data_IF_567496323714
#
_entry.id   IF_567496323714
#
_cell.length_a   1.000
_cell.length_b   1.000
_cell.length_c   1.000
_cell.angle_alpha   90.00
_cell.angle_beta   90.00
_cell.angle_gamma   90.00
#
_symmetry.space_group_name_H-M   'P 1'
#
loop_
_entity.id
_entity.type
_entity.pdbx_description
1 polymer ?
#
# COMPACT_ATOMS: atom_id res chain seq x y z
N UNK A 1 -19.46 32.23 -1.76
CA UNK A 1 -19.30 31.03 -2.82
C UNK A 1 -19.47 29.53 -1.96
N UNK A 2 -19.07 29.51 -0.64
CA UNK A 2 -19.36 27.86 -0.05
C UNK A 2 -21.03 27.66 -0.44
N UNK A 3 -21.84 28.38 -0.02
CA UNK A 3 -23.45 28.22 -0.32
C UNK A 3 -23.37 27.47 -1.35
N UNK A 4 -23.05 28.16 -2.47
CA UNK A 4 -23.35 28.05 -3.62
C UNK A 4 -22.95 26.35 -4.15
N UNK A 5 -21.98 25.88 -3.73
CA UNK A 5 -21.34 24.74 -3.96
C UNK A 5 -22.25 23.72 -2.69
N UNK A 6 -22.36 24.25 -2.02
CA UNK A 6 -23.48 23.20 -1.33
C UNK A 6 -24.90 23.35 -1.50
N UNK A 7 -25.51 24.25 -1.86
CA UNK A 7 -26.87 24.12 -3.01
C UNK A 7 -26.81 23.27 -3.74
N UNK A 8 -25.71 23.00 -4.68
CA UNK A 8 -25.27 22.29 -6.10
C UNK A 8 -25.52 20.88 -5.45
N UNK A 9 -24.70 20.59 -4.43
CA UNK A 9 -24.52 19.07 -3.40
C UNK A 9 -26.02 18.65 -3.11
N UNK A 10 -26.56 19.96 -2.61
CA UNK A 10 -28.01 19.77 -2.06
C UNK A 10 -29.22 19.05 -3.68
N UNK A 11 -28.29 19.92 -4.77
CA UNK A 11 -29.28 19.34 -5.85
C UNK A 11 -29.22 18.05 -6.12
N UNK A 12 -27.61 17.69 -6.03
CA UNK A 12 -27.42 16.75 -6.87
C UNK A 12 -28.05 15.37 -5.93
N UNK A 13 -27.66 15.40 -4.64
CA UNK A 13 -28.35 14.41 -3.95
C UNK A 13 -29.96 14.55 -4.06
N UNK A 14 -30.53 15.41 -3.73
CA UNK A 14 -32.42 15.59 -4.29
C UNK A 14 -32.59 14.42 -5.62
N UNK A 15 -31.55 14.51 -6.25
CA UNK A 15 -32.12 14.10 -8.19
C UNK A 15 -30.95 12.50 -8.06
N UNK A 16 -30.53 12.59 -6.88
CA UNK A 16 -29.84 11.27 -7.07
C UNK A 16 -30.95 9.97 -7.12
N UNK A 17 -30.16 9.17 -7.82
CA UNK A 17 -30.92 7.69 -8.96
C UNK A 17 -30.47 6.72 -8.24
N UNK A 18 -29.98 6.28 -6.51
CA UNK A 18 -29.57 5.63 -6.33
C UNK A 18 -30.15 5.01 -5.24
N UNK A 19 -30.55 3.49 -5.18
CA UNK A 19 -30.94 2.80 -3.74
C UNK A 19 -29.35 2.60 -3.04
N UNK A 20 -29.77 3.32 -1.50
CA UNK A 20 -28.41 3.31 -0.70
C UNK A 20 -29.25 2.58 0.55
N UNK A 21 -28.48 1.16 0.85
CA UNK A 21 -28.68 0.47 2.01
C UNK A 21 -28.08 0.79 2.80
N UNK A 22 -27.50 2.04 3.37
CA UNK A 22 -27.11 2.74 4.20
C UNK A 22 -27.33 4.11 4.31
N UNK A 23 -26.75 4.35 5.36
CA UNK A 23 -27.27 6.23 5.89
C UNK A 23 -26.58 7.08 4.81
N UNK A 24 -27.81 7.72 4.31
CA UNK A 24 -27.33 8.69 3.17
C UNK A 24 -26.27 9.89 2.92
N UNK A 25 -25.93 10.30 4.53
CA UNK A 25 -25.23 11.14 5.00
C UNK A 25 -23.31 10.27 4.33
N UNK A 26 -23.85 9.22 5.18
CA UNK A 26 -22.32 8.44 4.74
C UNK A 26 -22.02 8.20 3.40
N UNK A 27 -22.93 7.46 2.86
CA UNK A 27 -22.54 7.27 1.20
C UNK A 27 -22.12 8.76 0.59
N UNK A 28 -23.22 9.82 0.77
CA UNK A 28 -22.41 11.21 -0.07
C UNK A 28 -21.14 11.51 0.10
N UNK A 29 -20.75 11.93 1.31
CA UNK A 29 -19.53 11.90 2.14
C UNK A 29 -18.47 10.99 1.56
N UNK A 30 -18.63 9.87 1.00
CA UNK A 30 -17.75 8.33 0.50
C UNK A 30 -17.74 9.05 -0.99
N UNK A 31 -18.97 9.79 -1.88
CA UNK A 31 -19.24 10.08 -2.95
C UNK A 31 -18.32 11.55 -3.43
N UNK A 32 -18.37 12.22 -1.65
CA UNK A 32 -17.15 13.53 -1.96
C UNK A 32 -15.22 13.52 -2.24
N UNK A 33 -14.96 11.87 -1.27
CA UNK A 33 -13.97 11.98 -1.28
C UNK A 33 -13.57 11.46 -2.35
N UNK A 34 -14.26 10.98 -2.96
CA UNK A 34 -13.80 9.93 -4.37
C UNK A 34 -13.79 10.81 -5.62
N UNK A 35 -14.70 12.41 -5.66
CA UNK A 35 -14.37 13.62 -6.17
C UNK A 35 -13.62 14.10 -6.37
N UNK A 36 -13.80 14.55 -4.55
CA UNK A 36 -12.54 15.55 -4.31
C UNK A 36 -11.26 15.36 -4.90
N UNK A 37 -11.00 14.11 -5.32
CA UNK A 37 -9.29 13.99 -5.97
C UNK A 37 -9.29 14.64 -7.31
N UNK A 38 -10.09 14.98 -8.17
CA UNK A 38 -9.93 15.83 -8.94
C UNK A 38 -9.56 16.97 -9.40
N UNK A 39 -8.86 17.16 -9.94
CA UNK A 39 -8.07 18.46 -9.77
C UNK A 39 -8.45 19.97 -9.69
N UNK A 40 -9.53 20.07 -10.31
CA UNK A 40 -10.45 21.83 -10.23
C UNK A 40 -12.55 20.62 -9.70
N UNK A 41 -13.20 22.28 -9.16
CA UNK A 41 -14.15 21.55 -9.13
C UNK A 41 -15.09 21.41 -9.56
N UNK A 42 -15.17 21.81 -11.21
CA UNK A 42 -15.63 21.13 -12.39
C UNK A 42 -15.65 19.79 -12.47
N UNK A 43 -14.53 19.50 -12.58
CA UNK A 43 -14.30 17.76 -12.72
C UNK A 43 -14.70 16.60 -11.28
N UNK A 44 -14.50 17.36 -10.05
CA UNK A 44 -15.25 17.12 -8.87
C UNK A 44 -16.65 17.27 -9.39
N UNK A 45 -17.29 17.90 -9.51
CA UNK A 45 -19.17 18.00 -10.14
C UNK A 45 -19.16 16.95 -11.28
N UNK A 46 -18.68 17.30 -12.63
CA UNK A 46 -18.97 15.83 -13.42
C UNK A 46 -18.94 14.76 -12.86
N UNK A 47 -17.58 14.07 -11.97
CA UNK A 47 -17.95 13.00 -11.71
C UNK A 47 -19.02 12.66 -10.04
N UNK A 48 -18.86 13.77 -9.77
CA UNK A 48 -19.94 13.33 -8.64
C UNK A 48 -21.16 12.36 -9.24
N UNK A 49 -21.83 13.86 -10.08
CA UNK A 49 -22.92 13.63 -10.91
C UNK A 49 -22.98 12.15 -11.41
N UNK A 50 -21.85 11.91 -12.20
CA UNK A 50 -21.90 10.46 -12.69
C UNK A 50 -22.18 9.25 -11.49
N UNK A 51 -21.26 9.66 -10.84
CA UNK A 51 -21.15 8.62 -9.40
C UNK A 51 -22.55 8.49 -8.48
N UNK A 52 -23.51 9.37 -8.84
CA UNK A 52 -24.79 9.87 -8.34
C UNK A 52 -25.77 9.42 -9.35
N UNK A 53 -25.70 9.14 -10.60
CA UNK A 53 -26.21 8.97 -11.63
C UNK A 53 -27.33 10.05 -11.60
N UNK A 54 -26.97 11.64 -11.77
CA UNK A 54 -27.56 12.56 -12.15
C UNK A 54 -27.98 12.93 -13.49
N UNK A 55 -29.09 12.82 -14.25
CA UNK A 55 -29.19 13.78 -15.01
C UNK A 55 -28.86 15.46 -14.93
N UNK A 56 -28.08 15.91 -15.89
CA UNK A 56 -28.03 17.50 -15.54
C UNK A 56 -29.21 18.14 -15.67
N UNK A 57 -30.04 17.54 -16.59
CA UNK A 57 -31.60 18.41 -16.75
C UNK A 57 -32.81 18.38 -15.80
N UNK A 58 -32.06 17.60 -14.51
CA UNK A 58 -33.11 17.75 -12.83
C UNK A 58 -32.56 18.68 -12.16
N UNK A 59 -31.38 19.36 -12.47
CA UNK A 59 -30.49 20.64 -11.56
C UNK A 59 -31.12 21.72 -12.49
N UNK A 60 -31.62 22.50 -11.31
CA UNK A 60 -32.22 23.75 -11.32
C UNK A 60 -31.09 24.67 -12.23
N UNK A 61 -31.44 25.72 -13.47
CA UNK A 61 -30.97 26.01 -14.16
C UNK A 61 -30.02 27.24 -13.48
N UNK A 62 -30.62 28.08 -12.63
CA UNK A 62 -29.99 29.14 -11.53
C UNK A 62 -29.02 28.73 -10.62
N UNK A 63 -28.97 27.43 -10.45
CA UNK A 63 -28.09 26.85 -9.71
C UNK A 63 -27.11 26.30 -10.22
N UNK A 64 -27.44 25.64 -11.36
CA UNK A 64 -26.11 25.59 -12.35
C UNK A 64 -25.13 26.59 -12.90
N UNK A 65 -26.21 27.63 -13.14
CA UNK A 65 -25.30 29.36 -13.83
C UNK A 65 -24.55 29.81 -12.67
N UNK A 66 -25.20 29.40 -11.29
CA UNK A 66 -24.06 29.79 -10.12
C UNK A 66 -23.06 29.49 -9.95
N UNK A 67 -23.15 27.95 -10.22
CA UNK A 67 -21.94 27.04 -9.82
C UNK A 67 -20.75 27.31 -10.70
N UNK A 68 -21.37 27.74 -12.32
CA UNK A 68 -20.58 27.62 -13.43
C UNK A 68 -19.23 29.07 -13.13
N UNK A 69 -20.25 29.89 -12.40
CA UNK A 69 -19.83 30.91 -12.21
C UNK A 69 -18.25 31.33 -11.09
N UNK A 70 -18.09 29.83 -10.39
CA UNK A 70 -17.09 29.91 -9.50
C UNK A 70 -16.19 28.70 -9.70
N UNK A 71 -16.60 28.13 -10.98
CA UNK A 71 -16.01 27.03 -10.96
C UNK A 71 -14.49 27.01 -11.44
N UNK A 72 -14.19 28.28 -11.75
CA UNK A 72 -12.61 28.67 -12.01
C UNK A 72 -11.70 28.60 -11.37
N UNK A 73 -10.54 29.75 -10.94
CA UNK A 73 -9.63 29.58 -10.16
C UNK A 73 -10.19 29.66 -8.32
N UNK A 74 -11.50 30.30 -8.63
CA UNK A 74 -12.12 30.70 -7.01
C UNK A 74 -12.19 29.67 -6.50
N UNK A 75 -13.08 28.63 -7.43
CA UNK A 75 -13.62 27.41 -6.38
C UNK A 75 -12.08 26.32 -6.40
N UNK A 76 -11.33 25.99 -6.00
CA UNK A 76 -10.44 25.55 -5.34
C UNK A 76 -10.14 25.64 -4.10
N UNK A 77 -10.18 26.32 -3.18
CA UNK A 77 -10.35 26.75 -1.88
C UNK A 77 -11.53 26.36 -1.65
N UNK A 78 -12.85 26.27 -2.46
CA UNK A 78 -13.66 25.08 -1.91
C UNK A 78 -13.56 23.70 -1.86
N UNK A 79 -12.55 23.61 -3.29
CA UNK A 79 -12.48 22.05 -3.00
C UNK A 79 -11.30 21.74 -2.25
N UNK A 80 -10.56 22.49 -1.89
CA UNK A 80 -9.65 22.42 -0.64
C UNK A 80 -10.61 21.92 0.78
N UNK A 81 -11.51 23.00 0.85
CA UNK A 81 -12.26 22.97 2.08
C UNK A 81 -13.07 21.04 2.09
N UNK A 82 -13.87 20.77 1.15
CA UNK A 82 -14.53 19.47 0.83
C UNK A 82 -13.50 18.57 0.86
N UNK A 83 -12.64 18.44 0.70
CA UNK A 83 -11.23 17.61 0.68
C UNK A 83 -10.86 17.41 2.33
N UNK A 84 -10.70 18.41 2.62
CA UNK A 84 -10.60 18.40 4.42
C UNK A 84 -12.12 17.79 5.15
N UNK A 85 -13.08 18.53 4.84
CA UNK A 85 -14.12 18.17 5.58
C UNK A 85 -15.24 17.72 4.87
N UNK A 86 -15.51 16.38 4.18
CA UNK A 86 -16.27 15.93 3.81
C UNK A 86 -17.35 15.16 4.44
N UNK A 87 -17.26 14.94 5.58
CA UNK A 87 -18.18 14.99 6.36
C UNK A 87 -19.30 15.75 6.62
N UNK A 88 -18.57 17.05 7.02
CA UNK A 88 -19.29 17.87 7.40
C UNK A 88 -19.72 18.62 6.18
N UNK A 89 -19.61 18.96 5.17
CA UNK A 89 -20.15 19.05 4.34
C UNK A 89 -21.60 18.28 3.46
N UNK A 90 -21.11 16.76 3.39
CA UNK A 90 -22.27 16.12 3.36
C UNK A 90 -23.38 15.97 5.01
N UNK A 91 -23.35 16.42 5.96
CA UNK A 91 -23.96 16.90 6.98
C UNK A 91 -24.87 17.52 6.83
N UNK A 92 -24.31 19.23 6.38
CA UNK A 92 -25.18 20.24 5.92
C UNK A 92 -25.84 20.46 5.35
N UNK A 93 -25.59 19.69 4.16
CA UNK A 93 -26.08 19.00 3.21
C UNK A 93 -27.61 18.49 3.28
N UNK A 94 -27.42 17.92 4.41
CA UNK A 94 -28.77 16.82 4.90
C UNK A 94 -29.55 18.13 6.03
N UNK A 95 -29.02 19.06 6.21
CA UNK A 95 -30.06 20.32 6.80
C UNK A 95 -31.31 20.02 6.02
N UNK A 96 -32.62 20.30 6.49
CA UNK A 96 -33.75 20.88 5.72
C UNK A 96 -34.74 22.07 6.18
N UNK A 97 -34.30 22.54 7.56
CA UNK A 97 -34.68 23.77 7.90
C UNK A 97 -33.44 25.07 6.94
N UNK A 98 -34.18 25.96 6.65
CA UNK A 98 -33.51 26.84 5.68
C UNK A 98 -32.76 27.57 7.08
N UNK A 99 -33.18 27.98 7.83
CA UNK A 99 -32.57 28.92 9.26
C UNK A 99 -31.24 28.35 9.35
N UNK A 100 -31.66 27.00 9.90
CA UNK A 100 -30.48 25.79 10.89
C UNK A 100 -29.21 25.92 9.40
N UNK A 101 -29.61 25.69 8.13
CA UNK A 101 -28.91 25.76 7.28
C UNK A 101 -27.44 27.25 6.91
N UNK A 102 -28.31 27.94 7.26
CA UNK A 102 -28.02 29.43 7.14
C UNK A 102 -26.88 29.75 8.29
N UNK A 103 -27.61 29.35 9.30
CA UNK A 103 -26.52 29.71 10.61
C UNK A 103 -25.42 28.20 10.94
N UNK A 104 -25.54 27.63 10.07
CA UNK A 104 -24.14 26.57 10.11
C UNK A 104 -23.48 27.21 8.57
N UNK A 105 -23.93 27.72 7.93
CA UNK A 105 -22.74 28.32 6.85
C UNK A 105 -22.35 29.58 7.17
N UNK A 106 -22.47 30.49 8.22
CA UNK A 106 -22.01 31.77 8.54
C UNK A 106 -21.04 31.37 9.64
N UNK A 107 -21.09 30.22 10.32
CA UNK A 107 -20.03 29.78 11.35
C UNK A 107 -18.54 28.51 10.44
N UNK A 108 -18.82 28.38 9.21
CA UNK A 108 -17.52 27.90 8.46
C UNK A 108 -16.78 29.35 8.05
N UNK A 109 -15.70 29.12 8.34
CA UNK A 109 -14.14 29.80 7.66
C UNK A 109 -13.93 28.52 6.89
N UNK A 110 -13.74 29.52 5.32
CA UNK A 110 -13.47 28.31 3.80
C UNK A 110 -11.77 29.16 3.91
N UNK A 111 -10.64 29.40 4.36
CA UNK A 111 -9.62 29.40 4.25
C UNK A 111 -9.36 29.63 2.81
N UNK A 112 -8.65 30.65 2.44
CA UNK A 112 -8.55 31.18 1.12
C UNK A 112 -7.13 30.28 0.38
N UNK A 113 -7.26 29.06 -0.31
CA UNK A 113 -5.89 28.65 -0.65
C UNK A 113 -4.99 29.73 -1.68
N UNK A 114 -4.08 30.01 -0.57
CA UNK A 114 -3.42 30.69 -0.70
C UNK A 114 -2.96 30.00 -2.45
N UNK A 115 -2.33 30.34 -2.91
CA UNK A 115 -1.22 29.90 -4.59
C UNK A 115 -0.07 29.19 -3.92
N UNK A 116 0.36 29.64 -2.85
CA UNK A 116 1.05 29.63 -2.19
C UNK A 116 1.22 28.59 -1.19
N UNK A 117 0.19 27.52 -1.15
CA UNK A 117 0.32 26.04 0.06
C UNK A 117 1.75 25.70 -0.11
N UNK A 118 2.72 26.37 -0.83
CA UNK A 118 4.23 26.05 -0.61
C UNK A 118 5.06 23.99 -1.58
N UNK A 119 6.04 24.24 -0.84
CA UNK A 119 6.53 23.09 -1.20
C UNK A 119 7.07 22.17 -0.13
N UNK A 120 6.80 20.72 0.20
CA UNK A 120 7.30 20.13 0.93
C UNK A 120 8.99 20.71 1.76
N UNK A 121 8.93 20.39 2.42
CA UNK A 121 10.73 20.67 3.22
C UNK A 121 11.74 19.66 2.75
N UNK A 122 12.72 20.29 2.30
CA UNK A 122 14.06 19.49 1.41
C UNK A 122 14.32 17.86 2.37
N UNK A 123 14.23 16.95 1.56
CA UNK A 123 14.99 15.73 2.06
C UNK A 123 16.27 15.68 1.84
N UNK A 124 16.93 15.24 2.92
CA UNK A 124 18.43 14.75 2.60
C UNK A 124 18.08 13.50 1.46
N UNK A 125 19.31 13.43 0.57
CA UNK A 125 19.17 12.36 0.09
C UNK A 125 19.73 10.85 0.81
N UNK A 126 20.14 9.77 0.13
CA UNK A 126 19.93 8.37 0.53
C UNK A 126 21.26 7.99 0.57
N UNK A 127 21.65 6.72 1.09
CA UNK A 127 23.12 6.26 0.33
C UNK A 127 23.12 5.74 -0.89
N UNK A 128 21.99 4.86 -1.67
CA UNK A 128 21.29 4.00 -2.60
C UNK A 128 20.30 5.14 -2.94
N UNK A 129 20.45 5.79 -4.02
CA UNK A 129 19.09 6.83 -4.14
C UNK A 129 18.44 5.92 -5.45
N UNK A 130 16.88 6.00 -5.66
CA UNK A 130 16.20 4.84 -6.41
C UNK A 130 15.55 5.97 -6.82
N UNK A 131 15.10 5.36 -8.00
CA UNK A 131 14.26 6.69 -9.06
C UNK A 131 13.26 5.59 -10.04
N UNK A 132 12.39 5.64 -9.54
CA UNK A 132 10.99 4.87 -10.59
C UNK A 132 10.42 5.38 -11.44
N UNK A 133 10.34 4.98 -12.61
CA UNK A 133 9.14 5.48 -13.48
C UNK A 133 8.37 4.61 -13.87
N UNK A 134 7.20 4.90 -13.65
CA UNK A 134 5.69 4.17 -13.77
C UNK A 134 5.57 3.66 -15.83
N UNK A 135 5.59 2.50 -16.10
CA UNK A 135 4.97 2.07 -17.06
C UNK A 135 3.59 1.84 -17.31
N UNK A 136 3.19 1.37 -16.22
CA UNK A 136 1.88 1.33 -16.12
C UNK A 136 1.29 1.97 -14.71
N UNK A 137 -0.48 1.97 -14.53
CA UNK A 137 -1.01 2.73 -13.67
C UNK A 137 -0.13 1.89 -12.12
N UNK A 138 0.05 2.93 -11.18
CA UNK A 138 0.60 2.03 -9.95
C UNK A 138 -0.48 2.32 -9.11
N UNK A 139 -0.63 1.52 -8.24
CA UNK A 139 -1.85 1.71 -7.29
C UNK A 139 -1.11 1.30 -5.93
N UNK A 140 -1.26 1.79 -4.66
CA UNK A 140 -0.52 1.98 -3.29
C UNK A 140 -2.29 2.32 -2.57
N UNK A 141 -2.80 1.79 -2.36
CA UNK A 141 -4.00 1.87 -1.11
C UNK A 141 -3.81 2.74 0.08
N UNK A 142 -3.99 3.96 0.80
CA UNK A 142 -4.51 4.31 1.92
C UNK A 142 -5.14 3.43 2.68
N UNK A 143 -4.76 3.84 4.16
CA UNK A 143 -5.55 3.28 4.84
C UNK A 143 -7.09 3.93 5.22
N UNK A 144 -7.52 4.25 4.55
CA UNK A 144 -8.80 5.20 4.13
C UNK A 144 -9.33 4.53 2.67
N UNK A 145 -11.13 4.08 3.11
CA UNK A 145 -11.70 3.41 1.97
C UNK A 145 -12.87 4.52 1.86
N UNK A 146 -13.31 4.78 0.73
CA UNK A 146 -14.11 5.62 0.73
C UNK A 146 -15.39 4.68 -0.63
N UNK A 147 -16.36 3.63 0.49
CA UNK A 147 -17.05 3.29 0.03
C UNK A 147 -16.46 1.99 -0.97
N UNK A 148 -16.43 1.71 -2.08
CA UNK A 148 -16.10 0.96 -2.64
C UNK A 148 -15.09 1.25 -3.48
N UNK A 149 -14.14 2.68 -3.34
CA UNK A 149 -13.30 2.86 -4.07
C UNK A 149 -11.63 3.02 -3.01
N UNK A 150 -10.53 2.28 -3.50
CA UNK A 150 -9.62 2.25 -2.57
C UNK A 150 -8.62 3.85 -3.44
N UNK A 151 -8.78 4.85 -2.32
CA UNK A 151 -7.89 5.72 -2.62
C UNK A 151 -6.13 5.24 -2.32
N UNK A 152 -5.25 6.35 -3.45
CA UNK A 152 -4.42 6.35 -3.09
C UNK A 152 -3.82 7.15 -1.82
N UNK A 153 -2.84 6.08 -0.86
CA UNK A 153 -1.99 6.48 0.31
C UNK A 153 -1.47 7.90 0.30
N UNK A 154 -1.70 8.68 0.98
CA UNK A 154 -1.20 9.84 1.39
C UNK A 154 -0.20 10.39 2.61
N UNK A 155 0.25 11.01 2.98
CA UNK A 155 1.11 11.28 3.95
C UNK A 155 1.09 13.07 4.29
N UNK A 156 0.63 13.79 5.63
CA UNK A 156 0.73 15.00 6.35
C UNK A 156 2.43 15.69 6.15
N UNK A 157 2.61 16.37 5.65
CA UNK A 157 3.99 17.60 5.33
C UNK A 157 3.67 18.79 5.98
N UNK A 158 4.56 19.33 6.54
CA UNK A 158 4.62 20.70 6.56
C UNK A 158 5.65 21.04 5.15
N UNK A 159 5.19 22.75 4.72
CA UNK A 159 5.25 23.22 3.74
C UNK A 159 6.42 24.21 4.11
N UNK A 160 7.38 24.58 3.60
CA UNK A 160 7.84 25.92 3.48
C UNK A 160 7.04 26.92 3.89
N UNK A 161 6.06 27.30 3.74
CA UNK A 161 5.18 28.39 4.26
C UNK A 161 4.56 28.29 5.56
N UNK A 162 4.96 26.75 6.34
CA UNK A 162 4.10 26.44 7.41
C UNK A 162 2.86 25.68 7.50
N UNK A 163 2.10 25.79 6.32
CA UNK A 163 0.79 25.06 6.38
C UNK A 163 0.85 23.08 6.01
N UNK A 164 0.15 22.47 6.20
CA UNK A 164 0.01 21.10 6.22
C UNK A 164 -0.32 20.84 4.35
N UNK A 165 0.42 20.11 3.87
CA UNK A 165 0.78 19.35 2.56
C UNK A 165 -0.05 17.78 2.78
N UNK A 166 -1.30 17.08 2.24
CA UNK A 166 -1.34 15.90 2.15
C UNK A 166 -0.76 15.92 0.65
N UNK A 167 0.19 14.98 0.59
CA UNK A 167 1.31 14.85 -0.54
C UNK A 167 1.36 12.57 -0.49
N UNK A 168 0.95 12.28 -2.29
CA UNK A 168 0.89 11.33 -2.15
C UNK A 168 2.10 10.38 -1.91
N UNK A 169 2.42 9.45 -1.59
CA UNK A 169 3.92 8.34 -1.39
C UNK A 169 3.62 6.96 -1.61
N UNK A 170 4.56 6.30 -2.03
CA UNK A 170 4.59 4.65 -2.31
C UNK A 170 5.47 4.68 -0.98
N UNK A 171 4.94 3.67 -0.02
CA UNK A 171 5.59 3.36 1.23
C UNK A 171 7.13 2.61 1.61
N UNK A 172 7.73 2.87 1.88
CA UNK A 172 9.59 2.19 1.88
C UNK A 172 9.00 1.01 2.66
N UNK A 173 8.11 0.32 3.87
CA UNK A 173 7.60 -0.73 3.81
C UNK A 173 7.16 -1.54 2.83
N UNK A 174 6.37 -0.51 1.71
CA UNK A 174 5.89 -1.71 0.80
C UNK A 174 7.06 -2.22 -0.13
N UNK A 175 8.20 -1.29 -0.68
CA UNK A 175 9.32 -1.87 -1.08
C UNK A 175 10.00 -2.49 -0.50
N UNK A 176 10.79 -2.45 0.75
CA UNK A 176 11.13 -3.50 1.74
C UNK A 176 10.34 -4.97 1.67
N UNK A 177 9.23 -4.87 1.43
CA UNK A 177 8.35 -6.10 1.78
C UNK A 177 8.62 -6.66 0.19
N UNK A 178 8.64 -6.19 -0.66
CA UNK A 178 8.50 -6.89 -2.18
C UNK A 178 10.39 -7.40 -2.34
N UNK A 179 11.35 -6.35 -1.56
CA UNK A 179 12.71 -7.00 -1.31
C UNK A 179 12.86 -8.24 -0.81
N UNK A 180 12.04 -8.30 0.19
CA UNK A 180 12.22 -9.34 1.23
C UNK A 180 11.44 -10.81 0.30
N UNK A 181 10.61 -10.27 -0.23
CA UNK A 181 9.73 -11.92 -0.98
C UNK A 181 11.02 -12.36 -2.02
N UNK A 182 11.36 -11.00 -2.95
CA UNK A 182 12.63 -11.25 -3.67
C UNK A 182 13.79 -12.50 -3.18
N UNK A 183 14.48 -11.61 -1.99
CA UNK A 183 15.53 -12.07 -1.51
C UNK A 183 14.70 -13.62 -0.94
N UNK A 184 13.49 -13.98 -0.01
CA UNK A 184 13.39 -14.90 0.42
C UNK A 184 12.86 -16.33 -0.76
N UNK A 185 12.47 -15.90 -1.61
CA UNK A 185 12.15 -16.65 -3.49
C UNK A 185 13.73 -16.99 -3.58
N UNK A 186 14.53 -16.11 -3.61
CA UNK A 186 16.20 -16.48 -4.22
C UNK A 186 16.83 -17.54 -3.47
N UNK A 187 16.56 -17.29 -2.04
CA UNK A 187 17.37 -17.99 -0.92
C UNK A 187 16.35 -19.53 -1.11
N UNK A 188 15.33 -19.58 -1.19
CA UNK A 188 14.88 -20.69 -0.85
C UNK A 188 15.06 -21.56 -2.08
N UNK A 189 15.04 -20.98 -3.03
CA UNK A 189 15.10 -21.30 -4.45
C UNK A 189 16.21 -21.72 -4.84
N UNK A 190 18.07 -21.28 -4.38
CA UNK A 190 19.25 -21.99 -4.43
C UNK A 190 19.18 -22.75 -3.02
N UNK A 191 18.56 -22.72 -2.28
CA UNK A 191 18.65 -24.31 -1.20
C UNK A 191 17.90 -25.62 -1.73
N UNK A 192 17.03 -25.34 -2.97
CA UNK A 192 16.54 -26.33 -3.38
C UNK A 192 14.80 -26.34 -2.72
N UNK A 193 14.66 -25.54 -2.02
CA UNK A 193 13.36 -25.64 -0.97
C UNK A 193 12.08 -25.01 -1.27
N UNK A 194 12.14 -24.99 -3.00
CA UNK A 194 11.05 -24.59 -3.78
C UNK A 194 9.31 -25.17 -3.54
N UNK A 195 8.19 -24.87 -3.07
CA UNK A 195 7.04 -25.44 -3.19
C UNK A 195 6.55 -25.42 -5.08
N UNK A 196 6.13 -27.10 -5.64
CA UNK A 196 5.64 -27.80 -5.06
C UNK A 196 6.63 -29.45 -5.54
N UNK A 197 5.90 -30.15 -4.97
CA UNK A 197 6.58 -31.48 -4.96
C UNK A 197 7.68 -32.03 -4.71
N UNK A 198 8.58 -31.41 -3.41
CA UNK A 198 9.85 -31.95 -3.33
C UNK A 198 9.91 -32.40 -1.76
N UNK A 199 11.16 -33.06 -1.37
CA UNK A 199 11.15 -33.62 -0.32
C UNK A 199 11.27 -33.12 1.39
N UNK A 200 11.65 -31.91 1.31
CA UNK A 200 12.11 -31.03 2.07
C UNK A 200 11.26 -29.76 2.21
N UNK A 201 10.08 -29.97 3.54
CA UNK A 201 9.27 -29.00 3.17
C UNK A 201 9.95 -27.43 4.68
N UNK A 202 9.72 -26.72 4.19
CA UNK A 202 9.94 -25.52 4.70
C UNK A 202 8.68 -24.93 6.24
N UNK A 203 9.24 -25.20 7.29
CA UNK A 203 8.28 -25.34 8.62
C UNK A 203 7.83 -23.47 8.16
N UNK A 204 6.73 -23.68 8.76
CA UNK A 204 5.65 -22.39 8.63
C UNK A 204 5.90 -21.12 9.13
N UNK A 205 6.61 -21.52 10.21
CA UNK A 205 6.63 -20.38 10.65
C UNK A 205 8.37 -19.82 10.34
N UNK A 206 9.49 -20.46 9.89
CA UNK A 206 10.58 -20.20 9.23
C UNK A 206 9.90 -18.97 7.89
N UNK A 207 8.92 -20.17 7.13
CA UNK A 207 8.22 -19.25 6.05
C UNK A 207 7.69 -17.82 6.50
N UNK A 208 7.33 -17.21 7.53
CA UNK A 208 6.51 -15.84 8.16
C UNK A 208 7.80 -15.58 8.59
N UNK A 209 8.65 -15.93 8.83
CA UNK A 209 10.46 -15.57 9.07
C UNK A 209 10.64 -14.82 7.72
N UNK A 210 10.68 -15.60 6.76
CA UNK A 210 11.32 -14.71 5.79
C UNK A 210 10.61 -13.87 4.60
N UNK A 211 9.29 -14.24 4.68
CA UNK A 211 8.09 -13.38 3.82
C UNK A 211 7.62 -12.23 4.95
N UNK A 212 6.91 -12.40 5.74
CA UNK A 212 6.65 -11.15 6.39
C UNK A 212 7.17 -10.91 7.81
N UNK A 213 8.35 -11.11 7.67
CA UNK A 213 9.26 -10.36 9.22
C UNK A 213 9.27 -10.88 10.53
N UNK A 214 8.49 -12.42 10.29
CA UNK A 214 8.18 -13.48 11.23
C UNK A 214 6.67 -12.69 12.24
N UNK A 215 6.58 -13.39 13.51
CA UNK A 215 5.66 -13.33 14.52
C UNK A 215 5.72 -12.96 15.46
N UNK A 216 4.83 -12.11 16.54
CA UNK A 216 5.19 -12.26 17.59
C UNK A 216 4.60 -13.39 18.16
N UNK A 217 5.21 -14.27 18.94
CA UNK A 217 4.44 -15.62 19.73
C UNK A 217 5.34 -16.06 20.98
N UNK A 218 4.79 -16.09 22.00
CA UNK A 218 5.44 -16.76 22.98
C UNK A 218 5.52 -17.51 23.89
N UNK A 219 4.68 -18.86 22.67
CA UNK A 219 4.12 -19.96 23.40
C UNK A 219 4.31 -21.44 21.54
N UNK A 220 4.87 -20.78 20.96
CA UNK A 220 5.43 -21.46 19.72
C UNK A 220 6.02 -22.34 20.10
N UNK A 221 5.82 -23.67 19.81
CA UNK A 221 6.83 -25.02 20.40
C UNK A 221 8.18 -24.55 19.40
N UNK A 222 7.70 -24.66 18.03
CA UNK A 222 9.18 -23.71 17.11
C UNK A 222 10.20 -23.01 17.67
N UNK A 223 9.88 -22.51 18.70
CA UNK A 223 10.50 -21.00 19.47
C UNK A 223 11.19 -21.62 20.50
N UNK A 224 11.15 -22.64 21.06
CA UNK A 224 11.84 -23.16 22.26
C UNK A 224 13.46 -23.88 21.44
N UNK A 225 13.24 -24.02 20.25
CA UNK A 225 14.69 -24.43 19.66
C UNK A 225 15.69 -23.01 19.53
N UNK A 226 15.20 -22.17 19.02
CA UNK A 226 15.27 -20.37 19.31
C UNK A 226 15.86 -19.86 20.06
N UNK A 227 15.15 -20.45 21.09
CA UNK A 227 15.34 -19.95 22.52
C UNK A 227 16.11 -19.79 23.47
N UNK A 228 16.29 -21.64 23.18
CA UNK A 228 17.98 -21.90 23.68
C UNK A 228 19.06 -21.49 23.32
N UNK A 229 18.89 -21.47 22.25
CA UNK A 229 20.56 -20.65 21.42
C UNK A 229 20.21 -19.25 21.22
N UNK A 230 19.55 -18.33 21.23
CA UNK A 230 19.27 -16.88 21.63
C UNK A 230 19.29 -16.01 23.23
N UNK A 231 18.62 -17.08 23.56
CA UNK A 231 18.25 -16.54 25.07
C UNK A 231 16.82 -17.24 25.39
N UNK A 232 16.25 -16.85 26.31
CA UNK A 232 14.97 -16.84 26.75
C UNK A 232 14.87 -15.64 27.58
N UNK A 233 13.08 -15.43 28.24
CA UNK A 233 12.76 -14.26 29.14
C UNK A 233 13.64 -13.08 29.47
N UNK A 234 13.57 -12.46 28.30
CA UNK A 234 14.46 -11.31 28.14
C UNK A 234 16.20 -11.14 28.08
N UNK A 235 16.60 -12.46 28.68
CA UNK A 235 18.28 -12.81 28.30
C UNK A 235 18.63 -13.01 26.91
N UNK A 236 19.87 -12.03 26.30
CA UNK A 236 20.15 -12.33 25.17
C UNK A 236 21.45 -12.74 25.12
N UNK A 237 21.41 -14.08 24.50
CA UNK A 237 22.38 -14.74 24.29
C UNK A 237 23.43 -14.13 22.69
N UNK A 238 24.00 -12.86 22.95
CA UNK A 238 24.71 -12.43 22.08
C UNK A 238 25.31 -13.52 20.99
N UNK A 239 26.06 -14.77 21.00
CA UNK A 239 26.71 -15.54 20.18
C UNK A 239 25.57 -15.88 19.33
N UNK A 240 24.30 -16.50 19.71
CA UNK A 240 23.24 -17.23 18.86
C UNK A 240 22.66 -16.38 18.02
N UNK A 241 22.69 -14.94 18.36
CA UNK A 241 22.24 -13.68 17.54
C UNK A 241 23.16 -13.54 16.47
N UNK A 242 24.32 -13.16 16.63
CA UNK A 242 25.63 -13.01 15.33
C UNK A 242 25.47 -14.68 14.51
N UNK A 243 25.22 -16.03 15.38
CA UNK A 243 25.45 -16.69 14.64
C UNK A 243 24.06 -17.05 13.62
N UNK A 244 22.85 -16.49 14.16
CA UNK A 244 22.04 -16.43 13.14
C UNK A 244 22.05 -15.15 12.14
N UNK A 245 22.40 -14.24 12.35
CA UNK A 245 23.03 -12.97 11.27
C UNK A 245 23.67 -13.61 10.52
N UNK A 246 24.76 -14.27 11.19
CA UNK A 246 25.86 -14.54 10.01
C UNK A 246 25.10 -15.92 8.79
N UNK A 247 24.55 -16.55 9.41
CA UNK A 247 23.94 -17.95 8.75
C UNK A 247 22.61 -17.07 7.55
N UNK A 248 21.81 -15.92 8.12
CA UNK A 248 20.58 -16.20 7.16
C UNK A 248 21.14 -14.12 6.98
N UNK A 249 21.97 -13.65 5.94
CA UNK A 249 22.20 -12.59 6.02
C UNK A 249 21.03 -11.55 5.57
N UNK A 250 20.03 -12.39 4.96
CA UNK A 250 18.50 -11.23 4.82
C UNK A 250 17.83 -10.94 6.09
N UNK A 251 17.98 -12.02 6.47
CA UNK A 251 17.43 -11.73 8.24
C UNK A 251 18.18 -10.55 8.78
N UNK A 252 19.46 -10.62 8.70
CA UNK A 252 19.80 -9.46 9.58
C UNK A 252 19.44 -8.33 8.50
N UNK A 253 19.74 -7.91 7.38
CA UNK A 253 19.53 -6.96 7.30
C UNK A 253 18.10 -6.44 6.78
N UNK A 254 17.00 -7.13 6.98
CA UNK A 254 15.84 -6.51 6.86
C UNK A 254 14.92 -6.59 8.44
N UNK A 255 15.99 -7.20 9.26
CA UNK A 255 14.92 -7.65 10.46
C UNK A 255 14.07 -8.59 10.17
N UNK A 256 13.90 -9.46 11.01
CA UNK A 256 12.85 -10.13 11.78
C UNK A 256 12.74 -10.16 13.22
N UNK A 257 11.38 -10.23 13.18
CA UNK A 257 10.26 -10.84 14.45
C UNK A 257 10.53 -12.35 14.79
N UNK A 258 11.07 -12.90 15.95
CA UNK A 258 11.22 -14.57 16.39
C UNK A 258 10.53 -14.86 18.03
N UNK A 259 9.31 -14.77 18.04
CA UNK A 259 8.93 -15.29 19.02
C UNK A 259 8.37 -14.13 20.07
N UNK A 260 9.35 -13.70 21.08
CA UNK A 260 9.04 -12.78 21.91
C UNK A 260 10.09 -11.91 21.61
N UNK A 261 10.64 -11.83 20.47
CA UNK A 261 11.98 -10.81 20.58
C UNK A 261 11.41 -10.42 18.95
N UNK A 262 12.25 -8.87 18.97
CA UNK A 262 12.47 -8.44 17.66
C UNK A 262 13.72 -8.31 17.54
N UNK A 263 14.16 -8.47 15.32
CA UNK A 263 15.80 -8.67 15.35
C UNK A 263 16.11 -7.08 14.94
N UNK A 264 16.62 -5.99 15.00
CA UNK A 264 16.60 -4.80 14.52
C UNK A 264 17.39 -4.81 12.96
N UNK A 265 16.51 -4.44 11.51
CA UNK A 265 16.87 -4.81 10.74
C UNK A 265 18.49 -3.30 10.37
N UNK A 266 19.47 -3.99 9.11
CA UNK A 266 20.24 -2.43 9.65
C UNK A 266 20.30 -1.60 8.32
N UNK A 267 19.19 -1.61 7.58
CA UNK A 267 18.73 -0.45 6.79
C UNK A 267 17.20 0.48 6.67
N UNK A 268 17.50 1.30 6.69
CA UNK A 268 16.22 2.23 6.33
C UNK A 268 15.55 2.25 4.93
N UNK A 269 14.53 1.89 4.40
CA UNK A 269 13.79 2.02 2.94
C UNK A 269 12.80 3.23 3.39
N UNK A 270 13.19 4.34 2.44
CA UNK A 270 12.21 5.29 2.77
C UNK A 270 11.15 5.35 1.31
N UNK A 271 10.50 6.17 1.83
CA UNK A 271 9.37 6.46 0.94
C UNK A 271 9.74 7.03 -0.32
N UNK A 272 9.23 6.62 -1.34
CA UNK A 272 9.32 6.64 -2.52
C UNK A 272 7.92 7.92 -2.91
N UNK A 273 8.61 8.90 -3.35
CA UNK A 273 7.45 10.27 -3.66
C UNK A 273 7.81 10.34 -5.12
N UNK A 274 6.63 10.74 -5.85
CA UNK A 274 6.42 11.50 -7.08
C UNK A 274 7.10 12.27 -7.23
N UNK A 275 7.87 12.58 -8.10
CA UNK A 275 8.06 13.81 -8.64
C UNK A 275 6.94 14.93 -8.80
N UNK A 276 6.79 15.76 -8.03
CA UNK A 276 5.37 17.13 -8.79
C UNK A 276 6.52 18.53 -7.46
N UNK A 277 5.56 19.58 -8.29
CA UNK A 277 6.09 20.69 -7.33
C UNK A 277 5.79 20.84 -6.20
N UNK A 278 4.59 20.64 -5.42
CA UNK A 278 4.53 20.39 -4.48
C UNK A 278 5.73 19.03 -3.47
N UNK A 279 6.66 18.11 -3.66
CA UNK A 279 7.15 17.59 -3.23
C UNK A 279 8.66 18.50 -3.54
N UNK A 280 8.62 19.47 -4.34
CA UNK A 280 9.83 19.95 -5.02
C UNK A 280 10.75 19.55 -5.57
N UNK A 281 10.08 18.04 -6.28
CA UNK A 281 11.12 17.04 -7.21
C UNK A 281 11.07 16.97 -8.60
N UNK A 282 9.92 18.04 -8.80
CA UNK A 282 9.32 18.21 -10.64
C UNK A 282 8.29 19.32 -10.73
N UNK A 283 8.05 19.77 -11.94
CA UNK A 283 7.19 20.77 -12.18
C UNK A 283 5.70 20.72 -12.44
N UNK A 284 5.52 19.63 -12.51
CA UNK A 284 3.86 19.28 -12.51
C UNK A 284 2.86 19.21 -11.36
N UNK A 285 1.86 19.91 -10.83
CA UNK A 285 1.38 19.25 -9.69
C UNK A 285 0.87 18.07 -9.65
N UNK A 286 0.42 18.21 -8.23
CA UNK A 286 0.16 16.37 -7.99
C UNK A 286 -0.58 15.68 -8.38
N UNK A 287 -2.05 17.29 -8.82
CA UNK A 287 -3.37 16.60 -8.96
C UNK A 287 -3.21 16.17 -10.18
N UNK A 288 -2.10 16.22 -10.87
CA UNK A 288 -2.26 15.72 -12.66
C UNK A 288 -1.81 14.37 -12.83
N UNK A 289 -1.16 14.07 -11.58
CA UNK A 289 -0.17 12.89 -11.55
C UNK A 289 -1.24 11.54 -11.18
N UNK A 290 -2.56 11.81 -11.33
CA UNK A 290 -3.83 11.08 -10.83
C UNK A 290 -4.59 10.38 -11.78
N UNK A 291 -5.31 9.22 -11.77
CA UNK A 291 -6.27 8.62 -12.88
C UNK A 291 -7.10 7.71 -11.95
N UNK A 292 -8.06 7.32 -12.13
CA UNK A 292 -9.02 6.40 -12.15
C UNK A 292 -9.50 5.15 -12.82
N UNK A 293 -8.95 4.19 -12.12
CA UNK A 293 -9.17 3.10 -12.93
C UNK A 293 -10.28 1.95 -12.35
N UNK A 294 -11.16 1.78 -13.24
CA UNK A 294 -12.14 0.73 -13.07
C UNK A 294 -12.25 -0.93 -13.27
N UNK A 295 -12.24 -1.13 -11.74
CA UNK A 295 -12.25 -3.13 -12.34
C UNK A 295 -13.21 -3.58 -12.06
N UNK A 296 -13.71 -4.25 -13.39
CA UNK A 296 -15.53 -4.96 -12.83
C UNK A 296 -14.61 -6.80 -12.88
N UNK A 297 -15.40 -7.05 -12.06
CA UNK A 297 -15.95 -8.83 -11.91
C UNK A 297 -16.74 -8.69 -12.49
N UNK A 298 -16.90 -9.40 -13.77
CA UNK A 298 -18.55 -10.24 -13.61
C UNK A 298 -18.69 -11.25 -13.15
N UNK A 299 -19.92 -11.48 -12.46
CA UNK A 299 -20.28 -12.87 -12.13
C UNK A 299 -20.96 -13.80 -13.37
N UNK A 300 -20.51 -14.98 -12.98
CA UNK A 300 -21.05 -15.67 -14.50
C UNK A 300 -22.41 -16.83 -13.89
N UNK A 301 -22.37 -16.53 -13.01
CA UNK A 301 -23.67 -17.64 -12.76
C UNK A 301 -24.99 -17.01 -12.99
N UNK A 302 -25.40 -17.91 -13.60
CA UNK A 302 -26.96 -17.27 -14.66
C UNK A 302 -28.15 -17.33 -13.91
N UNK A 303 -28.30 -17.87 -12.35
CA UNK A 303 -29.29 -17.87 -11.76
C UNK A 303 -29.68 -16.64 -11.27
N UNK A 304 -29.35 -15.78 -11.60
CA UNK A 304 -29.76 -14.26 -11.49
C UNK A 304 -31.27 -13.86 -12.19
N UNK A 305 -32.53 -13.08 -11.37
CA UNK A 305 -33.45 -12.44 -12.03
C UNK A 305 -32.67 -12.09 -13.43
N UNK A 306 -34.12 -11.82 -14.31
CA UNK A 306 -33.34 -10.71 -15.18
C UNK A 306 -33.72 -9.45 -15.43
N UNK A 307 -32.43 -8.77 -15.49
CA UNK A 307 -31.90 -7.45 -15.04
C UNK A 307 -30.74 -7.09 -14.24
N UNK A 308 -30.64 -8.05 -13.06
CA UNK A 308 -30.07 -7.92 -12.05
C UNK A 308 -28.34 -8.54 -12.66
N UNK A 309 -27.44 -7.04 -12.46
CA UNK A 309 -26.72 -7.17 -12.85
C UNK A 309 -25.41 -7.34 -11.78
N UNK A 310 -25.01 -8.80 -11.85
CA UNK A 310 -24.15 -8.85 -9.90
C UNK A 310 -22.85 -8.82 -10.74
N UNK A 311 -22.55 -7.60 -11.08
CA UNK A 311 -20.93 -7.64 -11.68
C UNK A 311 -20.52 -6.24 -10.70
N UNK A 312 -19.26 -6.71 -9.76
CA UNK A 312 -19.35 -5.92 -8.51
C UNK A 312 -17.89 -5.09 -9.19
N UNK A 313 -17.70 -3.83 -9.23
CA UNK A 313 -17.23 -2.63 -10.06
C UNK A 313 -16.76 -2.13 -8.13
N UNK A 314 -15.09 -2.22 -8.50
CA UNK A 314 -14.19 -1.60 -7.84
C UNK A 314 -13.81 -0.76 -7.78
N UNK A 315 -13.03 0.47 -7.49
CA UNK A 315 -12.72 2.06 -8.33
C UNK A 315 -11.22 1.91 -7.44
N UNK A 316 -10.43 2.17 -8.48
CA UNK A 316 -8.93 2.92 -7.64
C UNK A 316 -8.57 4.13 -8.19
N UNK A 317 -7.70 4.80 -7.47
CA UNK A 317 -6.92 5.58 -7.57
C UNK A 317 -5.66 5.44 -7.08
N UNK A 318 -5.02 5.92 -8.58
CA UNK A 318 -3.60 5.47 -9.28
C UNK A 318 -2.91 6.12 -9.34
N UNK A 319 -1.05 6.38 -9.30
CA UNK A 319 -0.48 7.36 -10.04
C UNK A 319 -0.51 7.02 -11.58
N UNK A 320 -0.61 8.08 -12.85
CA UNK A 320 -0.64 7.45 -14.41
C UNK A 320 1.08 6.95 -14.24
N UNK A 321 0.45 6.40 -15.77
CA UNK A 321 1.56 5.72 -16.42
C UNK A 321 2.49 7.24 -16.73
N UNK A 322 4.14 7.03 -16.45
CA UNK A 322 5.17 7.91 -16.62
C UNK A 322 5.08 8.56 -15.64
N UNK A 323 4.40 8.61 -14.48
CA UNK A 323 4.30 8.86 -13.15
C UNK A 323 6.69 8.48 -12.79
N UNK A 324 7.38 9.51 -12.38
CA UNK A 324 8.82 9.16 -11.64
C UNK A 324 8.55 9.56 -10.16
N UNK A 325 9.06 8.14 -9.92
CA UNK A 325 9.08 8.40 -8.05
C UNK A 325 10.40 8.62 -8.03
N UNK A 326 10.87 9.03 -6.61
CA UNK A 326 12.18 9.61 -5.86
C UNK A 326 12.11 8.75 -4.67
N UNK A 327 13.24 8.22 -4.40
CA UNK A 327 13.18 8.03 -2.72
C UNK A 327 14.79 7.15 -2.40
N UNK A 328 15.09 6.24 -1.64
CA UNK A 328 16.14 5.24 -1.50
C UNK A 328 16.17 4.50 -0.45
N UNK A 329 17.55 3.91 -0.15
CA UNK A 329 18.10 3.42 0.63
C UNK A 329 19.04 3.80 1.37
N UNK A 330 19.20 4.25 3.03
CA UNK A 330 20.26 4.17 3.91
C UNK A 330 20.57 3.01 4.51
N UNK A 331 22.04 3.24 4.37
CA UNK A 331 23.07 1.92 5.45
C UNK A 331 23.31 2.04 6.30
N UNK A 332 23.29 1.13 7.44
CA UNK A 332 23.67 1.57 9.15
C UNK A 332 25.01 1.40 8.94
N UNK A 333 25.77 2.34 9.13
CA UNK A 333 27.15 1.65 9.82
C UNK A 333 28.09 1.03 10.13
N UNK A 334 27.29 -0.12 10.54
CA UNK A 334 27.42 -1.56 11.06
C UNK A 334 27.39 -2.81 9.90
N UNK A 335 26.80 -2.45 8.84
CA UNK A 335 26.12 -3.30 8.04
C UNK A 335 27.43 -4.34 7.40
N UNK A 336 27.66 -5.31 7.27
CA UNK A 336 28.83 -6.50 6.52
C UNK A 336 29.16 -6.00 5.35
N UNK A 337 29.83 -6.55 4.91
CA UNK A 337 30.24 -6.94 3.16
C UNK A 337 29.12 -7.77 2.77
N UNK A 338 29.08 -8.83 3.75
CA UNK A 338 27.84 -9.91 3.25
C UNK A 338 26.61 -9.44 3.03
N UNK A 339 26.06 -8.88 3.97
CA UNK A 339 24.66 -7.88 3.91
C UNK A 339 24.82 -6.42 2.81
N UNK A 340 25.98 -6.03 3.03
CA UNK A 340 25.57 -5.07 1.66
C UNK A 340 25.42 -5.65 0.43
N UNK A 341 25.93 -6.69 0.26
CA UNK A 341 26.13 -7.62 -1.02
C UNK A 341 24.99 -8.24 -1.37
N UNK A 342 24.12 -8.45 0.15
CA UNK A 342 23.15 -9.37 0.14
C UNK A 342 21.93 -8.06 -0.63
N UNK A 343 21.67 -6.62 -0.28
CA UNK A 343 21.11 -5.65 -0.32
C UNK A 343 21.14 -5.65 -1.74
N UNK A 344 22.55 -5.63 -2.41
CA UNK A 344 22.63 -5.66 -3.95
C UNK A 344 21.90 -6.52 -5.00
N UNK A 345 21.99 -8.21 -4.16
CA UNK A 345 21.47 -8.84 -5.22
C UNK A 345 19.65 -8.71 -5.37
N UNK A 346 19.22 -8.28 -3.68
CA UNK A 346 17.73 -7.90 -3.88
C UNK A 346 17.42 -6.94 -4.39
N UNK A 347 18.08 -5.49 -4.70
CA UNK A 347 17.81 -4.86 -5.88
C UNK A 347 18.03 -5.16 -7.25
N UNK A 348 18.84 -5.74 -7.42
CA UNK A 348 18.84 -6.56 -9.10
C UNK A 348 18.14 -7.19 -9.07
N UNK A 349 17.66 -7.96 -8.43
CA UNK A 349 16.41 -8.65 -8.26
C UNK A 349 14.91 -7.94 -8.66
N UNK A 350 14.75 -6.62 -8.12
CA UNK A 350 13.73 -5.76 -7.60
C UNK A 350 13.98 -5.04 -9.07
N UNK A 351 14.57 -4.55 -9.84
CA UNK A 351 15.04 -4.21 -10.99
C UNK A 351 15.08 -5.15 -12.27
N UNK A 352 15.07 -5.79 -12.34
CA UNK A 352 14.89 -7.63 -13.13
C UNK A 352 13.18 -7.44 -12.91
N UNK A 353 12.41 -7.88 -11.61
CA UNK A 353 11.33 -8.12 -11.57
C UNK A 353 10.25 -6.63 -12.21
N UNK A 354 10.85 -5.33 -12.30
CA UNK A 354 10.30 -4.17 -13.09
C UNK A 354 8.55 -4.23 -12.04
N UNK A 355 8.49 -4.72 -11.89
CA UNK A 355 6.87 -4.99 -10.74
C UNK A 355 6.84 -4.18 -9.65
N UNK A 356 6.28 -2.82 -9.24
CA UNK A 356 6.08 -2.42 -7.87
C UNK A 356 4.17 -2.01 -7.47
N UNK A 357 4.39 -2.14 -5.89
CA UNK A 357 2.58 -1.76 -5.74
C UNK A 357 1.53 -3.33 -5.96
N UNK A 358 0.28 -2.98 -6.15
CA UNK A 358 -0.89 -3.88 -5.70
C UNK A 358 -1.18 -4.03 -7.20
N UNK A 359 -2.46 -5.11 -7.47
CA UNK A 359 -3.01 -5.40 -8.62
C UNK A 359 -1.98 -5.49 -10.10
N UNK A 360 -0.47 -5.82 -9.52
CA UNK A 360 0.77 -6.78 -10.62
C UNK A 360 -0.27 -7.65 -11.77
N UNK A 361 -1.19 -8.61 -11.47
CA UNK A 361 -1.55 -9.48 -11.89
C UNK A 361 -2.85 -8.67 -13.28
N UNK A 362 -3.24 -7.58 -12.85
CA UNK A 362 -4.20 -7.06 -13.02
C UNK A 362 -3.62 -6.12 -14.10
N UNK A 363 -2.73 -5.67 -14.14
CA UNK A 363 -2.26 -4.75 -15.22
C UNK A 363 -1.64 -3.12 -14.68
N UNK A 364 -1.13 -3.43 -12.77
CA UNK A 364 -0.97 -2.48 -12.66
C UNK A 364 0.97 -2.66 -12.57
N UNK A 365 1.53 -1.51 -11.97
CA UNK A 365 2.35 -1.16 -10.92
C UNK A 365 3.91 -1.94 -11.88
N UNK A 366 3.63 -2.26 -13.02
CA UNK A 366 4.65 -2.40 -14.19
C UNK A 366 5.86 -0.91 -14.05
N UNK A 367 6.76 -1.28 -13.90
CA UNK A 367 7.82 -0.27 -13.60
C UNK A 367 9.40 -0.18 -14.51
N UNK A 368 9.91 0.81 -14.62
CA UNK A 368 11.52 0.65 -14.89
C UNK A 368 12.36 1.39 -14.05
N UNK A 369 13.17 0.77 -12.82
CA UNK A 369 13.52 0.95 -12.00
C UNK A 369 15.15 1.47 -12.33
N UNK A 370 15.97 2.48 -11.61
CA UNK A 370 16.79 2.83 -11.89
C UNK A 370 17.43 3.51 -10.24
N UNK A 371 18.54 2.75 -10.05
CA UNK A 371 19.47 3.02 -8.98
C UNK A 371 20.91 3.10 -8.79
N UNK A 372 21.17 4.33 -8.32
CA UNK A 372 22.53 4.32 -8.07
C UNK A 372 23.01 3.74 -7.06
N UNK A 373 24.36 3.95 -6.73
CA UNK A 373 25.14 3.24 -6.17
C UNK A 373 24.57 1.58 -5.99
N UNK A 374 24.30 1.39 -6.75
CA UNK A 374 23.67 -0.06 -6.64
C UNK A 374 25.23 -1.21 -5.36
N UNK A 375 24.67 -1.86 -4.55
CA UNK A 375 25.98 -3.14 -4.05
C UNK A 375 26.56 -4.23 -5.18
N UNK A 376 27.72 -4.39 -5.00
CA UNK A 376 28.03 -5.46 -5.71
C UNK A 376 26.94 -6.81 -5.38
N UNK A 377 26.76 -7.73 -5.48
CA UNK A 377 25.68 -8.79 -5.25
C UNK A 377 27.00 -10.31 -4.99
N UNK A 378 28.09 -10.13 -5.48
CA UNK A 378 28.94 -11.47 -6.20
C UNK A 378 29.15 -12.08 -4.59
N UNK A 379 29.77 -10.95 -3.84
CA UNK A 379 30.49 -11.83 -2.44
C UNK A 379 29.14 -12.37 -1.78
N UNK A 380 27.86 -12.05 -1.72
CA UNK A 380 26.72 -12.84 -1.40
C UNK A 380 26.38 -13.90 -1.88
N UNK A 381 26.85 -14.23 -3.16
CA UNK A 381 26.14 -15.28 -3.86
C UNK A 381 27.39 -16.25 -3.85
N UNK A 382 28.47 -16.11 -3.76
CA UNK A 382 30.04 -16.59 -3.64
C UNK A 382 29.71 -17.20 -1.93
N UNK A 383 29.16 -16.07 -0.95
CA UNK A 383 28.68 -16.82 0.38
C UNK A 383 27.99 -17.68 0.84
N UNK A 384 27.02 -18.14 -0.45
CA UNK A 384 25.88 -18.86 -0.14
C UNK A 384 26.23 -20.35 -1.05
N UNK A 385 27.04 -19.82 -1.77
CA UNK A 385 27.84 -21.26 -2.87
C UNK A 385 29.04 -21.96 -1.84
N UNK A 386 29.72 -20.95 -1.14
CA UNK A 386 30.62 -22.09 -0.23
C UNK A 386 29.89 -22.12 1.35
N UNK A 387 28.87 -21.54 1.79
CA UNK A 387 28.80 -22.17 3.04
C UNK A 387 27.04 -22.82 2.50
N UNK A 388 26.93 -23.42 1.62
CA UNK A 388 25.84 -24.32 1.08
C UNK A 388 25.09 -25.08 2.65
N UNK A 389 26.35 -25.88 2.90
CA UNK A 389 25.71 -27.17 3.59
C UNK A 389 26.20 -27.05 5.21
N UNK A 390 26.32 -25.36 5.50
CA UNK A 390 26.60 -25.36 6.65
C UNK A 390 25.25 -24.63 7.15
N UNK A 391 24.74 -23.67 5.92
CA UNK A 391 23.69 -22.91 6.32
C UNK A 391 22.38 -23.92 6.46
N UNK A 392 22.70 -24.96 5.75
CA UNK A 392 21.17 -26.02 5.21
C UNK A 392 21.11 -26.63 6.63
N UNK A 393 22.34 -26.94 7.20
CA UNK A 393 22.20 -27.98 8.52
C UNK A 393 21.92 -26.80 9.64
N UNK A 394 22.27 -25.53 9.82
CA UNK A 394 22.05 -24.55 10.39
C UNK A 394 20.16 -24.13 10.84
N UNK A 395 19.77 -24.28 9.24
CA UNK A 395 18.40 -24.33 8.92
C UNK A 395 17.76 -25.49 9.74
N UNK A 396 17.93 -26.73 9.69
CA UNK A 396 17.67 -28.25 10.38
C UNK A 396 17.89 -27.71 11.33
N UNK A 397 18.99 -27.61 12.44
CA UNK A 397 19.36 -27.18 13.60
C UNK A 397 18.73 -25.98 14.34
N UNK A 398 17.61 -25.06 13.50
CA UNK A 398 16.44 -24.28 14.17
C UNK A 398 15.57 -24.93 13.85
N UNK A 399 15.36 -26.03 13.33
CA UNK A 399 13.85 -26.51 13.59
C UNK A 399 13.26 -25.52 12.43
N UNK A 400 13.97 -25.13 11.02
CA UNK A 400 13.37 -24.34 9.96
C UNK A 400 12.90 -25.33 8.93
N UNK A 401 13.27 -26.69 8.48
CA UNK A 401 13.05 -27.35 7.78
C UNK A 401 12.24 -28.73 8.50
N UNK A 402 11.21 -29.49 7.61
CA UNK A 402 11.03 -30.86 7.77
C UNK A 402 11.97 -31.94 7.95
N UNK A 403 12.05 -33.04 8.80
CA UNK A 403 13.09 -34.07 8.52
C UNK A 403 12.35 -34.72 7.37
N UNK A 404 13.36 -35.26 6.24
CA UNK A 404 12.77 -36.07 5.09
C UNK A 404 12.12 -36.83 5.56
N UNK A 405 10.58 -36.98 4.89
CA UNK A 405 9.93 -37.80 4.70
C UNK A 405 10.13 -39.35 4.95
N UNK A 406 10.78 -40.35 5.39
CA UNK A 406 10.95 -41.59 5.08
C UNK A 406 9.58 -41.70 4.21
N UNK A 407 9.54 -42.35 3.07
CA UNK A 407 8.33 -42.96 2.50
C UNK A 407 7.53 -44.24 3.16
N UNK A 408 6.53 -43.68 3.54
CA UNK A 408 5.43 -44.60 4.63
C UNK A 408 5.27 -45.62 3.88
N UNK A 409 6.21 -46.46 3.90
CA UNK A 409 5.40 -48.05 2.93
C UNK A 409 4.06 -48.68 3.84
N UNK A 410 3.90 -48.19 5.30
CA UNK A 410 3.11 -49.40 5.99
C UNK A 410 1.44 -48.63 6.40
N UNK A 411 0.76 -48.37 4.88
CA UNK A 411 -0.51 -47.97 5.39
C UNK A 411 -1.18 -48.97 4.87
N UNK A 412 -1.22 -50.36 5.65
CA UNK A 412 -2.52 -51.42 5.45
C UNK A 412 -3.75 -51.00 6.16
N UNK A 413 -4.29 -51.39 5.40
CA UNK A 413 -6.06 -50.92 5.05
C UNK A 413 -6.50 -51.56 6.48
N UNK A 414 -6.92 -51.06 7.70
CA UNK A 414 -7.86 -51.39 8.73
C UNK A 414 -9.23 -51.38 8.20
N UNK A 415 -9.98 -52.33 7.61
CA UNK A 415 -11.67 -52.27 7.37
C UNK A 415 -12.00 -52.31 8.65
N UNK A 416 -12.93 -51.50 8.81
CA UNK A 416 -13.99 -51.76 9.70
C UNK A 416 -15.19 -52.52 9.34
N UNK A 417 -15.10 -53.31 10.58
CA UNK A 417 -15.95 -54.44 10.38
C UNK A 417 -17.15 -53.43 11.39
N UNK A 418 -18.68 -53.57 10.95
CA UNK A 418 -19.63 -53.16 11.35
C UNK A 418 -20.31 -54.00 12.56
N UNK A 419 -20.56 -54.57 13.34
CA UNK A 419 -21.23 -54.76 14.27
C UNK A 419 -22.62 -54.38 14.20
N UNK A 420 -23.57 -55.39 13.83
CA UNK A 420 -24.52 -55.63 13.91
C UNK A 420 -25.60 -56.38 15.17
N UNK A 421 -25.83 -55.76 16.09
CA UNK A 421 -27.05 -56.28 16.75
C UNK A 421 -27.17 -55.59 18.32
#
# INVERSE_FOLDING_TARGET
MLKIVLDMLTEVKNNANIKVNRGLAGFLADRIITSSTEKNLTLFMEKLLKSLDVSIDRIREATLVAFMKISDNEGNSILGWLRKYPKIASMIVMIKDEKEYLEALQEIIVEEMSVEQGQALFSKGYDIPITINCLSPLSHGGDTKAGNATVFRRTQVLSNTGQTLSLPFYAGNALRGQLRDLLADHFLSFFGFIPPRRSDKIQLWFFHALYAGGALEENAVQFKLLQGKMGANGIVKGAGVYEFRDNIPMLSLLGVALGNRILNGKINVGDLRPCCYEWRTGNEMVASLFEWTYLTKREDNENHAPGENASMIANTECLKAGTTLQGGIDVLCHVTDIERSCLGLGLSLLQEKGYIGANNRRGFGQVKIEIENLPDKEIYLNFLKEKKDTIREYIDTIGGIDAPCEPNINSTSKTKKTKTT
#
